data_IF_820591506098
#
_entry.id   IF_820591506098
#
_cell.length_a   1.000
_cell.length_b   1.000
_cell.length_c   1.000
_cell.angle_alpha   90.00
_cell.angle_beta   90.00
_cell.angle_gamma   90.00
#
_symmetry.space_group_name_H-M   'P 1'
#
loop_
_entity.id
_entity.type
_entity.pdbx_description
1 polymer ?
#
# COMPACT_ATOMS: atom_id res chain seq x y z
N UNK A 1 -6.11 -21.34 2.21
CA UNK A 1 -5.30 -20.55 1.24
C UNK A 1 -6.32 -20.20 0.47
N UNK A 2 -6.30 -18.78 0.02
CA UNK A 2 -7.00 -17.99 -1.16
C UNK A 2 -7.01 -17.45 -2.35
N UNK A 3 -6.93 -16.98 -3.40
CA UNK A 3 -6.09 -16.73 -4.39
C UNK A 3 -7.06 -15.83 -5.06
N UNK A 4 -6.46 -14.69 -5.54
CA UNK A 4 -7.19 -13.90 -6.56
C UNK A 4 -6.38 -13.18 -7.65
N UNK A 5 -7.17 -13.21 -8.41
CA UNK A 5 -6.43 -12.72 -9.90
C UNK A 5 -6.85 -11.11 -10.33
N UNK A 6 -6.53 -10.23 -10.39
CA UNK A 6 -6.86 -8.91 -11.05
C UNK A 6 -5.96 -8.78 -12.57
N UNK A 7 -6.63 -8.40 -13.44
CA UNK A 7 -6.02 -8.25 -15.04
C UNK A 7 -6.55 -7.18 -15.60
N UNK A 8 -5.76 -6.30 -16.00
CA UNK A 8 -6.38 -5.01 -16.27
C UNK A 8 -5.79 -4.92 -17.79
N UNK A 9 -6.26 -4.09 -18.71
CA UNK A 9 -5.95 -3.92 -19.94
C UNK A 9 -6.45 -2.87 -20.69
N UNK A 10 -6.24 -2.46 -21.54
CA UNK A 10 -6.01 -0.76 -22.33
C UNK A 10 -7.12 -1.44 -23.31
N UNK A 11 -8.31 -0.19 -23.22
CA UNK A 11 -9.47 0.06 -24.10
C UNK A 11 -10.03 0.74 -24.21
N UNK A 12 -9.80 1.18 -25.76
CA UNK A 12 -10.24 2.52 -26.38
C UNK A 12 -9.01 3.61 -25.49
N UNK A 13 -9.46 4.65 -24.94
CA UNK A 13 -9.17 5.99 -24.16
C UNK A 13 -8.38 5.43 -23.09
N UNK A 14 -9.54 4.34 -21.84
CA UNK A 14 -9.27 3.95 -21.07
C UNK A 14 -8.52 2.70 -20.39
N UNK A 15 -8.59 2.31 -19.50
CA UNK A 15 -8.54 1.00 -18.87
C UNK A 15 -9.90 -0.32 -18.62
N UNK A 16 -9.67 -0.90 -18.95
CA UNK A 16 -11.54 -2.44 -18.21
C UNK A 16 -10.74 -3.19 -17.81
N UNK A 17 -11.51 -3.61 -16.99
CA UNK A 17 -10.91 -5.00 -16.00
C UNK A 17 -11.32 -5.93 -16.94
N UNK A 18 -10.10 -6.95 -17.28
CA UNK A 18 -10.10 -7.97 -17.59
C UNK A 18 -10.49 -9.68 -16.99
N UNK A 19 -9.86 -9.35 -15.76
CA UNK A 19 -10.47 -10.29 -14.85
C UNK A 19 -10.19 -10.18 -13.61
N UNK A 20 -11.22 -10.56 -13.07
CA UNK A 20 -11.66 -10.00 -11.09
C UNK A 20 -11.81 -11.68 -11.32
N UNK A 21 -10.86 -12.92 -10.73
CA UNK A 21 -11.08 -13.55 -9.81
C UNK A 21 -10.41 -13.88 -8.30
N UNK A 22 -11.65 -14.45 -7.71
CA UNK A 22 -11.32 -14.40 -6.42
C UNK A 22 -11.62 -15.82 -5.75
N UNK A 23 -11.30 -16.63 -5.01
CA UNK A 23 -11.88 -17.63 -3.81
C UNK A 23 -11.53 -16.99 -2.43
N UNK A 24 -13.13 -17.56 -1.80
CA UNK A 24 -13.13 -16.92 -1.22
C UNK A 24 -12.18 -17.09 0.60
N UNK A 25 -12.12 -16.91 1.38
CA UNK A 25 -13.04 -15.29 1.85
C UNK A 25 -12.67 -13.84 0.74
N UNK A 26 -11.34 -14.42 0.10
CA UNK A 26 -11.31 -12.88 -0.84
C UNK A 26 -12.34 -12.66 -2.07
N UNK A 27 -12.48 -10.98 -1.97
CA UNK A 27 -13.41 -10.53 -3.06
C UNK A 27 -12.94 -9.61 -3.55
N UNK A 28 -13.43 -9.55 -4.62
CA UNK A 28 -12.99 -7.91 -5.32
C UNK A 28 -14.86 -6.89 -5.45
N UNK A 29 -14.09 -6.34 -6.08
CA UNK A 29 -15.55 -4.69 -6.27
C UNK A 29 -14.59 -3.81 -7.08
N UNK A 30 -15.05 -3.82 -8.75
CA UNK A 30 -14.56 -3.37 -10.12
C UNK A 30 -15.80 -1.72 -10.15
N UNK A 31 -15.75 -1.06 -9.51
CA UNK A 31 -17.00 0.05 -9.61
C UNK A 31 -16.28 0.74 -10.73
N UNK A 32 -17.66 0.74 -11.49
CA UNK A 32 -17.56 1.82 -12.76
C UNK A 32 -17.13 3.36 -12.21
N UNK A 33 -16.45 4.03 -12.67
CA UNK A 33 -15.72 5.44 -12.50
C UNK A 33 -15.90 6.43 -14.02
N UNK A 34 -15.53 7.65 -13.63
CA UNK A 34 -15.35 8.38 -15.05
C UNK A 34 -14.01 8.47 -15.87
N UNK A 35 -12.91 7.96 -14.97
CA UNK A 35 -11.60 8.48 -14.96
C UNK A 35 -10.61 7.31 -16.20
N UNK A 36 -9.51 7.71 -16.77
CA UNK A 36 -9.01 6.58 -17.57
C UNK A 36 -8.30 5.33 -17.10
N UNK A 37 -8.28 5.30 -15.80
CA UNK A 37 -7.77 4.14 -14.85
C UNK A 37 -9.22 2.92 -14.34
N UNK A 38 -9.12 2.05 -14.77
CA UNK A 38 -9.69 0.80 -14.16
C UNK A 38 -9.49 0.83 -12.46
N UNK A 39 -10.39 0.79 -11.74
CA UNK A 39 -10.69 0.66 -10.38
C UNK A 39 -10.57 -1.14 -9.85
N UNK A 40 -10.20 -1.51 -8.93
CA UNK A 40 -10.58 -2.21 -8.08
C UNK A 40 -10.37 -2.51 -6.41
N UNK A 41 -11.25 -2.89 -5.82
CA UNK A 41 -11.16 -3.00 -4.37
C UNK A 41 -11.19 -4.26 -4.16
N UNK A 42 -10.00 -5.09 -3.03
CA UNK A 42 -10.38 -5.79 -2.37
C UNK A 42 -10.99 -6.09 -0.89
N UNK A 43 -11.61 -7.07 -0.67
CA UNK A 43 -12.11 -7.17 0.60
C UNK A 43 -12.36 -8.87 0.89
N UNK A 44 -12.52 -8.72 2.03
CA UNK A 44 -11.79 -10.35 2.62
C UNK A 44 -13.47 -10.86 4.00
N UNK A 45 -13.94 -11.88 3.24
CA UNK A 45 -14.82 -12.21 4.34
C UNK A 45 -14.62 -12.48 5.69
N UNK A 46 -15.28 -11.94 6.78
CA UNK A 46 -14.88 -12.44 8.24
C UNK A 46 -14.30 -11.34 8.95
N UNK A 47 -13.92 -10.13 8.52
CA UNK A 47 -13.37 -9.23 9.26
C UNK A 47 -12.00 -9.32 9.41
N UNK A 48 -11.07 -10.40 8.82
CA UNK A 48 -9.45 -10.06 9.10
C UNK A 48 -9.22 -11.64 8.51
N UNK A 49 -8.05 -11.85 9.55
CA UNK A 49 -6.88 -13.09 9.26
C UNK A 49 -7.14 -13.59 10.05
N UNK A 50 -7.42 -14.58 10.45
CA UNK A 50 -6.83 -15.83 11.30
C UNK A 50 -6.01 -16.53 11.15
N UNK A 51 -5.70 -17.68 12.24
CA UNK A 51 -4.41 -18.42 12.71
C UNK A 51 -4.52 -19.19 11.40
N UNK A 52 -3.48 -19.44 10.35
CA UNK A 52 -3.19 -20.08 9.04
C UNK A 52 -3.44 -19.69 8.15
N UNK A 53 -3.92 -18.49 7.82
CA UNK A 53 -4.40 -18.11 6.94
C UNK A 53 -3.82 -17.61 5.78
N UNK A 54 -3.65 -17.86 4.68
CA UNK A 54 -2.89 -17.70 3.50
C UNK A 54 -3.68 -16.98 2.01
N UNK A 55 -3.30 -15.58 2.21
CA UNK A 55 -3.71 -14.97 0.95
C UNK A 55 -2.80 -14.41 0.24
N UNK A 56 -3.10 -15.26 -1.66
CA UNK A 56 -2.61 -15.07 -2.67
C UNK A 56 -2.99 -13.52 -3.70
N UNK A 57 -2.61 -12.74 -4.03
CA UNK A 57 -2.75 -11.38 -5.31
C UNK A 57 -2.09 -11.64 -6.61
N UNK A 58 -2.61 -12.02 -7.54
CA UNK A 58 -1.80 -11.86 -8.83
C UNK A 58 -2.72 -10.29 -9.36
N UNK A 59 -1.53 -9.13 -9.78
CA UNK A 59 -2.05 -8.02 -10.28
C UNK A 59 -1.39 -8.42 -11.53
N UNK A 60 -1.81 -7.88 -13.07
CA UNK A 60 -1.45 -7.78 -14.15
C UNK A 60 -2.02 -6.81 -14.66
N UNK A 61 -0.96 -5.46 -15.07
CA UNK A 61 -1.20 -4.77 -16.07
C UNK A 61 -0.44 -4.58 -17.53
N UNK A 62 -2.03 -4.52 -18.06
CA UNK A 62 -1.61 -4.80 -19.77
C UNK A 62 -0.45 -3.07 -20.28
N UNK A 63 -0.48 -3.75 -21.24
CA UNK A 63 0.59 -2.53 -22.28
C UNK A 63 -0.51 -1.11 -21.55
N UNK A 64 -0.04 0.15 -21.68
CA UNK A 64 -0.65 1.48 -21.40
C UNK A 64 -1.89 1.17 -20.87
N UNK A 65 -2.25 0.21 -20.18
CA UNK A 65 -3.30 0.00 -18.93
C UNK A 65 -2.93 1.36 -17.92
N UNK A 66 -3.85 1.72 -17.02
CA UNK A 66 -3.70 2.47 -16.27
C UNK A 66 -4.83 1.94 -14.89
N UNK A 67 -4.30 1.11 -13.61
CA UNK A 67 -5.12 0.49 -12.59
C UNK A 67 -4.66 0.96 -11.36
N UNK A 68 -5.67 1.28 -10.95
CA UNK A 68 -5.89 1.60 -9.01
C UNK A 68 -6.45 0.19 -8.35
N UNK A 69 -5.66 0.27 -7.54
CA UNK A 69 -6.35 -1.06 -6.63
C UNK A 69 -6.04 -0.71 -5.06
N UNK A 70 -7.24 -1.05 -4.61
CA UNK A 70 -7.41 -0.58 -2.86
C UNK A 70 -7.44 -1.80 -2.47
N UNK A 71 -8.21 -1.33 -1.02
CA UNK A 71 -8.77 -2.32 -0.35
C UNK A 71 -10.51 -1.85 0.26
N UNK A 72 -11.39 -2.42 0.84
CA UNK A 72 -12.67 -2.16 1.17
C UNK A 72 -12.32 -1.69 3.13
N UNK A 73 -11.05 -1.92 3.22
CA UNK A 73 -11.20 -1.68 4.70
C UNK A 73 -9.80 -2.23 5.41
N UNK A 74 -9.29 -1.79 6.37
CA UNK A 74 -7.81 -2.37 6.98
C UNK A 74 -7.98 -3.71 7.42
N UNK A 75 -6.80 -4.40 6.54
CA UNK A 75 -6.40 -5.68 6.77
C UNK A 75 -6.05 -6.28 8.65
N UNK A 76 -7.17 -6.56 9.18
CA UNK A 76 -6.93 -7.07 11.04
C UNK A 76 -6.24 -8.35 10.72
N UNK A 77 -5.30 -8.73 11.92
CA UNK A 77 -4.79 -10.00 12.00
C UNK A 77 -4.69 -10.13 13.28
N UNK A 78 -5.91 -11.30 13.35
CA UNK A 78 -5.70 -11.86 14.91
C UNK A 78 -5.02 -12.85 15.41
N UNK A 79 -5.23 -13.21 16.40
CA UNK A 79 -3.92 -13.65 17.29
C UNK A 79 -3.70 -15.14 16.80
N UNK A 80 -2.82 -15.26 16.31
CA UNK A 80 -2.46 -16.42 15.61
C UNK A 80 -0.97 -17.45 16.20
N UNK A 81 -1.06 -18.66 16.38
CA UNK A 81 0.02 -19.63 17.15
C UNK A 81 1.04 -19.73 15.98
N UNK A 82 0.43 -20.30 14.35
CA UNK A 82 0.97 -20.75 13.36
C UNK A 82 0.78 -19.27 12.60
N UNK A 83 0.84 -18.44 12.59
CA UNK A 83 0.22 -17.27 12.09
C UNK A 83 -0.35 -17.12 10.67
N UNK A 84 -0.49 -15.91 10.14
CA UNK A 84 -1.44 -15.29 8.78
C UNK A 84 -0.42 -15.00 7.90
N UNK A 85 -0.62 -14.92 6.45
CA UNK A 85 0.37 -14.30 5.53
C UNK A 85 -0.34 -13.82 4.74
N UNK A 86 0.05 -12.71 3.89
CA UNK A 86 -0.56 -12.35 2.31
C UNK A 86 0.61 -11.98 1.69
N UNK A 87 0.65 -12.46 0.12
CA UNK A 87 1.42 -12.47 -1.01
C UNK A 87 0.39 -11.32 -1.83
N UNK A 88 1.28 -10.44 -2.46
CA UNK A 88 0.61 -9.66 -3.62
C UNK A 88 1.83 -9.93 -4.46
N UNK A 89 1.87 -10.47 -5.72
CA UNK A 89 2.44 -9.65 -6.79
C UNK A 89 1.98 -9.04 -8.35
N UNK A 90 2.89 -8.33 -8.09
CA UNK A 90 2.29 -7.33 -9.55
C UNK A 90 3.10 -7.69 -10.71
N UNK A 91 2.61 -7.47 -12.17
CA UNK A 91 3.09 -7.33 -13.23
C UNK A 91 2.50 -6.21 -14.14
N UNK A 92 3.16 -4.84 -14.50
CA UNK A 92 3.10 -3.71 -15.19
C UNK A 92 4.07 -3.65 -16.00
N UNK A 93 2.85 -4.32 -17.43
CA UNK A 93 3.84 -3.74 -18.60
C UNK A 93 4.16 -2.49 -19.59
N UNK A 94 4.68 -2.45 -20.69
CA UNK A 94 5.17 -1.53 -20.96
C UNK A 94 3.89 -0.33 -21.31
N UNK A 95 4.83 1.11 -20.89
CA UNK A 95 3.97 2.31 -20.75
C UNK A 95 2.47 2.13 -19.69
N UNK A 96 2.43 0.71 -18.98
CA UNK A 96 1.59 0.60 -17.81
C UNK A 96 1.12 1.39 -17.17
N UNK A 97 0.69 1.57 -15.66
CA UNK A 97 0.76 2.44 -14.90
C UNK A 97 -0.16 1.48 -13.28
N UNK A 98 0.12 1.39 -12.49
CA UNK A 98 -0.67 0.64 -11.56
C UNK A 98 -0.22 1.50 -10.14
N UNK A 99 -1.46 1.83 -9.44
CA UNK A 99 -1.76 2.29 -8.06
C UNK A 99 -1.93 1.46 -7.04
N UNK A 100 -1.05 1.18 -6.40
CA UNK A 100 -1.42 0.21 -5.33
C UNK A 100 -1.53 1.09 -3.70
N UNK A 101 -3.20 0.74 -3.51
CA UNK A 101 -2.85 1.61 -2.15
C UNK A 101 -4.04 0.77 -0.83
N UNK A 102 -3.17 -0.37 -0.69
CA UNK A 102 -4.50 -1.26 0.23
C UNK A 102 -4.37 -0.25 1.47
N UNK A 103 -5.70 -0.05 1.83
CA UNK A 103 -5.91 -0.33 3.37
C UNK A 103 -4.71 -0.34 4.77
N UNK A 104 -4.61 0.50 5.86
CA UNK A 104 -3.51 -0.14 6.36
C UNK A 104 -3.32 -1.38 7.27
N UNK A 105 -2.22 -1.85 7.46
CA UNK A 105 -2.86 -3.33 8.11
C UNK A 105 -2.70 -3.00 9.82
N UNK A 106 -3.35 -4.32 10.55
CA UNK A 106 -3.48 -4.11 11.64
C UNK A 106 -3.43 -5.11 12.23
N UNK A 107 -2.34 -5.00 13.00
CA UNK A 107 -1.84 -6.57 14.06
C UNK A 107 -2.01 -6.93 14.98
N UNK A 108 -3.24 -7.09 15.84
CA UNK A 108 -3.72 -7.73 17.08
C UNK A 108 -2.27 -8.17 17.89
N UNK A 109 -3.13 -7.99 19.14
CA UNK A 109 -2.24 -8.64 20.23
C UNK A 109 -1.80 -10.48 20.06
N UNK A 110 -0.84 -10.49 20.32
CA UNK A 110 -0.19 -12.03 19.90
C UNK A 110 -0.57 -12.60 18.70
N UNK A 111 -0.71 -11.67 17.07
CA UNK A 111 -1.03 -12.22 16.12
C UNK A 111 0.80 -12.31 15.63
N UNK A 112 0.92 -12.92 14.79
CA UNK A 112 1.78 -13.37 13.80
C UNK A 112 1.47 -13.15 12.16
N UNK A 113 2.52 -12.40 11.77
CA UNK A 113 2.22 -12.06 10.48
C UNK A 113 3.44 -11.71 9.74
N UNK A 114 2.94 -12.36 8.20
CA UNK A 114 4.09 -11.91 6.97
C UNK A 114 3.69 -11.39 6.18
N UNK A 115 3.83 -10.27 5.58
CA UNK A 115 3.20 -9.61 3.86
C UNK A 115 4.71 -9.29 3.02
N UNK A 116 4.07 -9.78 2.13
CA UNK A 116 4.85 -9.75 0.46
C UNK A 116 4.14 -9.06 -0.25
N UNK A 117 5.07 -7.61 -0.40
CA UNK A 117 4.58 -7.17 -2.19
C UNK A 117 5.83 -7.29 -3.35
N UNK A 118 5.53 -8.12 -4.31
CA UNK A 118 6.56 -7.77 -5.38
C UNK A 118 5.72 -7.45 -6.32
N UNK A 119 6.03 -6.06 -7.01
CA UNK A 119 6.10 -5.64 -8.24
C UNK A 119 7.04 -5.85 -9.45
N UNK A 120 7.03 -6.48 -10.49
CA UNK A 120 7.89 -6.25 -11.74
C UNK A 120 7.39 -5.32 -12.57
N UNK A 121 8.50 -4.47 -12.94
CA UNK A 121 8.18 -2.99 -14.06
C UNK A 121 8.54 -3.13 -15.19
N UNK A 122 7.71 -3.52 -15.93
CA UNK A 122 8.51 -3.40 -17.59
C UNK A 122 8.86 -2.01 -18.18
N UNK A 123 9.96 -1.48 -19.19
CA UNK A 123 10.44 -0.38 -19.44
C UNK A 123 9.78 0.77 -19.31
N UNK A 124 9.59 1.93 -19.04
CA UNK A 124 8.16 2.59 -19.11
C UNK A 124 7.40 2.72 -18.54
N UNK A 125 7.23 1.67 -17.51
CA UNK A 125 5.81 1.18 -16.73
C UNK A 125 5.97 2.37 -15.58
N UNK A 126 4.78 2.40 -14.60
CA UNK A 126 4.63 3.29 -13.70
C UNK A 126 4.26 2.19 -12.37
N UNK A 127 4.65 3.19 -10.86
CA UNK A 127 4.02 2.47 -10.24
C UNK A 127 4.35 3.87 -9.15
N UNK A 128 2.96 3.51 -8.17
CA UNK A 128 2.19 4.18 -7.48
C UNK A 128 2.12 3.32 -6.22
N UNK A 129 2.72 3.37 -4.96
CA UNK A 129 2.62 1.88 -4.06
C UNK A 129 2.80 2.41 -2.56
N UNK A 130 1.62 2.27 -1.44
CA UNK A 130 2.23 2.51 -0.35
C UNK A 130 1.37 0.78 0.76
N UNK A 131 2.72 0.92 1.58
CA UNK A 131 2.57 -0.04 2.48
C UNK A 131 2.24 1.07 3.86
N UNK A 132 0.94 0.35 4.93
CA UNK A 132 1.12 1.60 6.16
C UNK A 132 0.97 0.09 6.87
N UNK A 133 1.45 0.17 8.07
CA UNK A 133 1.16 -0.66 9.08
C UNK A 133 1.01 -0.07 10.66
N UNK A 134 -0.09 -0.57 11.35
CA UNK A 134 -0.39 0.25 12.35
C UNK A 134 -0.18 -0.50 13.80
N UNK A 135 -0.21 -0.19 14.88
CA UNK A 135 0.13 -0.24 16.15
C UNK A 135 -0.76 -1.54 16.56
N UNK A 136 -1.85 -1.28 15.90
CA UNK A 136 -2.93 -2.39 16.67
C UNK A 136 -3.66 -1.81 17.78
N UNK A 137 -4.84 -2.32 18.22
CA UNK A 137 -5.40 -2.38 19.25
C UNK A 137 -4.33 -1.91 20.72
N UNK A 138 -3.41 -3.30 20.44
CA UNK A 138 -2.60 -3.67 22.09
C UNK A 138 -1.02 -2.36 21.74
N UNK A 139 -1.37 -1.80 20.52
CA UNK A 139 -0.48 -0.80 20.35
C UNK A 139 1.16 -1.82 20.60
N UNK A 140 1.11 -2.30 19.31
CA UNK A 140 2.66 -3.28 18.96
C UNK A 140 2.87 -4.41 20.08
N UNK A 141 1.03 -4.93 20.41
CA UNK A 141 1.46 -6.14 21.21
C UNK A 141 1.04 -7.25 20.43
N UNK A 142 1.69 -7.23 18.96
CA UNK A 142 1.96 -8.41 18.25
C UNK A 142 3.06 -9.34 18.27
N UNK A 143 3.36 -10.36 18.13
CA UNK A 143 4.10 -11.50 18.27
C UNK A 143 5.16 -11.51 17.22
N UNK A 144 5.44 -11.16 16.31
CA UNK A 144 5.91 -10.97 15.15
C UNK A 144 5.26 -10.57 13.05
N UNK A 145 5.54 -9.23 13.13
CA UNK A 145 4.78 -8.91 11.98
C UNK A 145 6.29 -8.46 10.70
N UNK A 146 5.99 -9.11 9.73
CA UNK A 146 7.20 -8.99 9.02
C UNK A 146 6.59 -8.56 7.41
N UNK A 147 7.51 -7.14 7.03
CA UNK A 147 6.86 -7.58 5.55
C UNK A 147 8.14 -6.72 5.04
N UNK A 148 7.92 -7.55 3.21
CA UNK A 148 8.83 -7.22 2.53
C UNK A 148 8.31 -6.97 1.11
N UNK A 149 8.63 -5.48 0.69
CA UNK A 149 8.65 -4.90 -0.08
C UNK A 149 9.32 -4.87 -1.15
N UNK A 150 8.93 -5.25 -2.48
CA UNK A 150 10.45 -5.51 -4.07
C UNK A 150 9.56 -4.72 -4.96
N UNK A 151 9.81 -3.73 -5.61
CA UNK A 151 9.85 -3.13 -6.76
C UNK A 151 11.18 -3.07 -7.60
N UNK A 152 11.92 -4.13 -7.97
CA UNK A 152 13.10 -4.06 -8.00
C UNK A 152 12.94 -3.05 -9.94
N UNK A 153 14.26 -2.73 -10.28
CA UNK A 153 15.59 -2.36 -9.35
C UNK A 153 15.48 -1.48 -8.54
N UNK A 154 14.46 -0.68 -8.23
CA UNK A 154 13.91 0.45 -7.15
C UNK A 154 14.55 0.44 -5.74
N UNK A 155 13.14 -0.64 -5.27
CA UNK A 155 13.17 -0.89 -4.02
C UNK A 155 13.27 -2.22 -3.54
N UNK A 156 14.22 -2.83 -2.42
CA UNK A 156 14.14 -4.53 -1.99
C UNK A 156 13.58 -3.80 -0.38
N UNK A 157 13.09 -3.70 0.07
CA UNK A 157 12.90 -3.34 1.78
C UNK A 157 12.40 -4.47 2.47
N UNK A 158 12.94 -4.81 3.94
CA UNK A 158 12.21 -5.72 5.07
C UNK A 158 12.20 -4.95 6.43
N UNK A 159 11.55 -5.08 6.79
CA UNK A 159 10.86 -4.63 7.80
C UNK A 159 10.66 -6.09 8.84
N UNK A 160 11.26 -6.28 9.95
CA UNK A 160 10.72 -7.32 10.99
C UNK A 160 10.79 -6.63 12.63
N UNK A 161 10.02 -6.58 12.51
CA UNK A 161 9.17 -6.17 14.44
C UNK A 161 8.78 -7.16 14.94
N UNK A 162 10.01 -7.84 15.92
CA UNK A 162 9.97 -8.56 16.66
C UNK A 162 10.03 -8.12 18.11
N UNK A 163 9.32 -8.24 19.08
CA UNK A 163 9.96 -8.16 20.61
C UNK A 163 10.98 -9.25 20.55
N UNK A 164 11.31 -9.93 20.50
CA UNK A 164 12.46 -10.92 20.82
C UNK A 164 13.81 -9.89 20.69
N UNK A 165 13.59 -9.10 19.45
CA UNK A 165 14.69 -7.75 19.36
C UNK A 165 14.58 -6.35 20.52
N UNK A 166 13.74 -6.58 22.07
CA UNK A 166 13.23 -5.74 22.23
C UNK A 166 11.96 -4.94 22.22
N UNK A 167 11.01 -4.21 23.59
CA UNK A 167 10.00 -4.31 23.45
C UNK A 167 9.38 -3.05 22.45
N UNK A 168 8.60 -3.73 21.34
CA UNK A 168 7.95 -2.79 20.22
C UNK A 168 7.41 -1.75 20.90
N UNK A 169 6.99 -1.47 21.74
CA UNK A 169 6.67 -0.14 22.17
C UNK A 169 7.50 0.73 22.85
N UNK A 170 8.43 0.43 22.79
CA UNK A 170 9.36 1.19 23.56
C UNK A 170 10.12 1.96 22.28
N UNK A 171 10.41 0.96 21.29
CA UNK A 171 11.44 1.41 20.29
C UNK A 171 10.57 2.07 19.49
N UNK A 172 9.37 2.14 19.05
CA UNK A 172 8.53 3.12 18.69
C UNK A 172 7.96 4.15 19.26
N UNK A 173 8.03 4.38 20.34
CA UNK A 173 7.54 5.24 21.19
C UNK A 173 6.31 6.17 21.16
N UNK A 174 6.26 7.10 20.81
CA UNK A 174 4.84 7.94 20.17
C UNK A 174 4.21 7.43 19.13
N UNK A 175 4.93 6.81 18.38
CA UNK A 175 4.51 6.22 16.86
C UNK A 175 3.24 5.02 17.06
N UNK A 176 2.05 5.21 16.42
CA UNK A 176 1.18 4.27 16.49
C UNK A 176 0.79 3.93 14.83
N UNK A 177 1.58 4.20 13.77
CA UNK A 177 1.31 3.93 12.77
C UNK A 177 3.19 4.31 12.13
N UNK A 178 3.34 3.09 10.89
CA UNK A 178 4.29 3.69 10.08
C UNK A 178 3.91 3.17 8.73
N UNK A 179 4.62 3.83 7.42
CA UNK A 179 4.40 3.75 6.11
C UNK A 179 5.59 4.04 5.34
N UNK A 180 5.46 2.70 4.23
CA UNK A 180 6.29 3.71 3.14
C UNK A 180 5.37 3.69 1.67
N UNK A 181 5.70 4.77 0.65
CA UNK A 181 5.31 5.13 -0.32
C UNK A 181 6.05 5.20 -1.40
N UNK A 182 6.11 4.41 -2.05
CA UNK A 182 6.85 4.54 -3.35
C UNK A 182 6.40 5.24 -4.54
N UNK A 183 7.30 5.74 -5.48
CA UNK A 183 7.01 6.79 -6.74
C UNK A 183 7.71 6.12 -7.27
N UNK A 184 7.57 5.46 -9.31
CA UNK A 184 8.53 5.80 -9.92
C UNK A 184 7.71 5.28 -11.18
N UNK A 185 8.54 5.82 -12.24
CA UNK A 185 8.05 5.56 -13.44
C UNK A 185 7.98 7.38 -13.97
N UNK A 186 8.04 7.21 -15.59
CA UNK A 186 7.58 8.41 -16.35
C UNK A 186 6.21 9.14 -15.78
N UNK A 187 5.19 8.54 -15.25
CA UNK A 187 3.78 8.95 -15.19
C UNK A 187 3.80 9.80 -13.73
N UNK A 188 4.98 9.73 -12.60
CA UNK A 188 5.14 10.02 -11.10
C UNK A 188 6.10 10.69 -11.29
N UNK A 189 7.25 10.79 -11.92
CA UNK A 189 8.40 11.71 -11.75
C UNK A 189 8.32 13.00 -11.35
N UNK A 190 7.00 13.94 -11.92
CA UNK A 190 7.15 15.41 -12.01
C UNK A 190 6.36 15.27 -10.19
N UNK A 191 5.10 14.17 -9.80
CA UNK A 191 5.05 14.22 -8.40
C UNK A 191 6.37 13.68 -7.28
N UNK A 192 6.91 12.86 -8.03
CA UNK A 192 8.26 12.33 -7.01
C UNK A 192 9.01 13.74 -6.55
N UNK A 193 9.54 14.48 -7.95
CA UNK A 193 10.07 15.49 -7.38
C UNK A 193 9.39 16.47 -6.33
N UNK A 194 8.17 17.04 -6.75
CA UNK A 194 7.34 17.65 -6.07
C UNK A 194 7.31 17.60 -4.51
N UNK A 195 7.29 15.71 -4.41
CA UNK A 195 7.14 15.58 -2.74
C UNK A 195 8.19 15.56 -2.26
N UNK A 196 9.35 15.27 -2.57
CA UNK A 196 10.44 15.62 -2.29
C UNK A 196 10.68 16.76 -2.07
N UNK A 197 10.47 17.75 -2.84
CA UNK A 197 11.04 19.26 -2.56
C UNK A 197 10.17 19.48 -1.30
N UNK A 198 8.74 19.04 -1.07
CA UNK A 198 7.96 19.42 -0.05
C UNK A 198 8.62 18.78 1.31
N UNK A 199 9.14 17.36 1.43
CA UNK A 199 9.37 17.10 2.02
C UNK A 199 10.91 17.76 3.28
N UNK A 200 11.80 17.90 2.03
CA UNK A 200 13.00 18.66 2.12
C UNK A 200 13.02 19.76 2.65
N UNK A 201 11.64 20.75 2.47
CA UNK A 201 11.62 21.62 2.85
C UNK A 201 10.55 22.29 4.35
N UNK A 202 10.77 21.30 4.86
CA UNK A 202 10.05 20.96 6.20
C UNK A 202 10.88 19.52 7.03
N UNK A 203 12.10 20.02 7.33
CA UNK A 203 12.68 18.56 8.50
C UNK A 203 12.19 18.89 9.40
N UNK A 204 12.26 17.47 9.62
CA UNK A 204 11.81 17.10 11.11
C UNK A 204 12.37 17.57 12.43
N UNK A 205 11.56 17.92 13.04
CA UNK A 205 11.35 18.40 14.24
C UNK A 205 11.37 17.64 15.57
N UNK A 206 12.42 17.88 16.23
CA UNK A 206 12.40 17.18 17.74
C UNK A 206 10.99 16.74 18.13
N UNK A 207 10.03 15.94 18.62
CA UNK A 207 8.82 16.20 19.30
C UNK A 207 7.30 16.45 18.30
N UNK A 208 7.93 16.30 17.20
CA UNK A 208 6.99 16.59 15.81
C UNK A 208 6.00 15.65 16.08
N UNK A 209 4.47 15.40 15.73
CA UNK A 209 3.75 14.49 15.73
C UNK A 209 4.00 13.62 14.72
N UNK A 210 3.99 13.97 12.95
CA UNK A 210 4.36 12.96 11.79
C UNK A 210 5.84 13.62 12.35
N UNK A 211 6.37 12.29 11.55
CA UNK A 211 7.80 12.29 10.82
C UNK A 211 7.97 11.58 9.89
N UNK A 212 8.65 11.84 8.65
CA UNK A 212 8.93 11.94 7.53
C UNK A 212 10.30 11.81 7.17
N UNK A 213 10.24 10.87 6.00
CA UNK A 213 11.51 10.91 5.28
C UNK A 213 11.95 10.96 3.79
N UNK A 214 12.13 11.99 2.94
CA UNK A 214 12.05 11.35 1.22
C UNK A 214 13.56 11.07 0.93
N UNK A 215 14.01 9.71 0.35
CA UNK A 215 15.06 9.43 -0.54
C UNK A 215 14.59 8.93 -1.65
N UNK A 216 15.46 10.01 -2.39
CA UNK A 216 15.92 9.76 -3.72
C UNK A 216 16.16 8.16 -4.09
N UNK A 217 15.49 7.92 -5.30
CA UNK A 217 16.36 6.67 -5.81
C UNK A 217 16.76 6.63 -7.37
N UNK A 218 17.17 5.83 -7.77
CA UNK A 218 17.57 5.52 -9.28
C UNK A 218 16.29 6.31 -10.46
N UNK A 219 16.13 6.89 -11.32
CA UNK A 219 15.73 7.30 -12.13
C UNK A 219 14.97 7.92 -11.86
N UNK A 220 14.98 8.97 -11.06
CA UNK A 220 13.72 9.52 -10.18
C UNK A 220 12.70 9.20 -10.09
N UNK A 221 12.97 7.76 -9.10
CA UNK A 221 12.21 7.36 -8.35
C UNK A 221 12.25 8.01 -6.53
N UNK A 222 11.39 7.56 -5.96
CA UNK A 222 11.26 8.34 -5.01
C UNK A 222 10.89 7.23 -3.90
N UNK A 223 11.47 6.82 -2.27
CA UNK A 223 11.06 6.91 -1.48
C UNK A 223 10.64 7.56 -0.25
N UNK A 224 9.51 7.33 0.55
CA UNK A 224 8.52 7.84 1.28
C UNK A 224 8.71 7.39 2.89
N UNK A 225 9.32 7.73 3.52
CA UNK A 225 8.82 7.07 4.82
C UNK A 225 8.38 7.68 5.96
N UNK A 226 7.56 7.60 6.30
CA UNK A 226 6.15 8.43 7.41
C UNK A 226 6.19 7.69 8.96
N UNK A 227 6.22 7.94 9.64
CA UNK A 227 5.68 7.59 11.47
C UNK A 227 5.02 8.29 11.93
N UNK A 228 3.47 8.04 12.50
CA UNK A 228 2.82 9.13 12.78
C UNK A 228 2.48 8.64 14.18
N UNK A 229 1.81 9.08 15.40
CA UNK A 229 1.27 8.51 16.69
C UNK A 229 0.03 7.86 16.36
N UNK A 230 -0.88 8.33 15.06
CA UNK A 230 -2.38 7.34 14.30
C UNK A 230 -2.17 7.28 13.09
N UNK A 231 -2.52 5.74 12.61
CA UNK A 231 -2.36 5.73 11.28
C UNK A 231 -3.78 6.80 10.41
N UNK A 232 -4.77 7.56 10.71
CA UNK A 232 -5.39 8.59 10.51
C UNK A 232 -4.29 9.74 9.94
N UNK A 233 -3.83 10.11 10.87
CA UNK A 233 -2.83 11.23 10.55
C UNK A 233 -1.76 10.79 9.67
N UNK A 234 -1.31 9.07 9.70
CA UNK A 234 -0.02 8.82 8.62
C UNK A 234 -1.09 8.95 7.17
N UNK A 235 -2.09 8.02 7.15
CA UNK A 235 -2.49 7.98 5.55
C UNK A 235 -3.04 9.09 5.47
N UNK A 236 -3.56 10.29 5.79
CA UNK A 236 -3.62 11.99 5.72
C UNK A 236 -2.42 12.78 4.99
N UNK A 237 -1.47 12.02 5.55
CA UNK A 237 -0.11 12.62 5.34
C UNK A 237 -0.29 12.63 3.71
N UNK A 238 0.15 11.05 3.57
CA UNK A 238 0.35 10.34 2.19
C UNK A 238 -0.42 10.58 1.58
N UNK A 239 -1.95 10.79 1.73
CA UNK A 239 -3.16 11.21 0.87
C UNK A 239 -2.58 12.68 0.43
N UNK A 240 -2.26 13.73 1.12
CA UNK A 240 -1.69 14.80 1.32
C UNK A 240 -0.44 15.08 0.08
N UNK A 241 0.37 13.21 0.15
CA UNK A 241 1.35 13.76 -0.86
C UNK A 241 1.01 13.59 -2.30
N UNK A 242 -0.41 12.66 -2.23
CA UNK A 242 -0.84 12.56 -3.51
C UNK A 242 -2.15 13.18 -3.85
N UNK A 243 -2.33 14.86 -3.73
CA UNK A 243 -3.27 15.30 -3.92
C UNK A 243 -3.55 15.38 -5.58
N UNK A 244 -2.73 15.19 -6.27
CA UNK A 244 -2.57 15.32 -8.14
C UNK A 244 -3.37 13.70 -8.14
N UNK A 245 -2.75 12.73 -7.58
CA UNK A 245 -3.67 11.48 -8.07
C UNK A 245 -4.57 11.66 -8.74
N UNK A 246 -5.79 12.44 -8.03
CA UNK A 246 -7.07 12.52 -9.05
C UNK A 246 -6.99 13.09 -10.53
N UNK A 247 -5.93 13.83 -10.91
CA UNK A 247 -6.14 14.36 -11.73
C UNK A 247 -5.44 13.57 -13.10
N UNK A 248 -4.52 12.42 -12.24
CA UNK A 248 -3.86 11.76 -13.11
C UNK A 248 -4.79 10.65 -13.53
N UNK A 249 -5.60 10.06 -12.55
CA UNK A 249 -6.79 9.17 -12.85
C UNK A 249 -7.79 9.31 -13.86
N UNK A 250 -7.98 11.06 -13.45
CA UNK A 250 -9.60 11.42 -14.35
C UNK A 250 -10.68 11.26 -13.03
N UNK A 251 -10.98 10.88 -11.98
CA UNK A 251 -11.84 10.77 -11.20
C UNK A 251 -11.08 10.66 -9.84
N UNK A 252 -11.28 10.45 -8.46
CA UNK A 252 -11.32 11.15 -6.99
C UNK A 252 -11.58 9.56 -6.94
N UNK A 253 -10.33 8.49 -6.49
CA UNK A 253 -10.78 7.12 -5.95
C UNK A 253 -11.13 7.29 -4.44
N UNK A 254 -10.78 8.21 -3.83
CA UNK A 254 -10.69 8.44 -2.26
C UNK A 254 -11.91 9.42 -1.74
N UNK A 255 -13.15 10.04 -3.11
CA UNK A 255 -13.88 10.94 -2.71
C UNK A 255 -15.05 10.61 -2.01
N UNK A 256 -15.40 9.41 -1.92
CA UNK A 256 -16.17 8.74 -0.49
C UNK A 256 -16.19 8.35 0.29
N UNK A 257 -15.06 8.32 0.78
CA UNK A 257 -13.95 7.91 2.16
C UNK A 257 -14.27 8.57 3.23
N UNK A 258 -15.51 8.68 3.51
CA UNK A 258 -15.45 9.44 5.09
C UNK A 258 -14.91 9.27 6.17
N UNK A 259 -13.97 8.42 6.41
CA UNK A 259 -12.78 8.34 7.17
C UNK A 259 -11.70 10.05 6.96
N UNK A 260 -11.74 10.45 6.34
CA UNK A 260 -10.87 11.83 6.17
C UNK A 260 -11.55 13.06 6.47
N UNK A 261 -13.14 12.95 6.72
CA UNK A 261 -13.41 14.42 7.41
C UNK A 261 -13.82 14.58 8.53
N UNK A 262 -13.20 14.09 9.28
CA UNK A 262 -13.12 14.38 11.07
C UNK A 262 -12.08 14.08 11.86
#
# INVERSE_FOLDING_TARGET
>A
MARGQLAFRRSGTGTAVETAFAESPLRFLTPRNHGSAAWAYTSTLGGGLVDGDRLELEISVGPGARAFVSSQGPTRVFRSARGAASTTVARVEEGGALMLFPDPTACFGGARYAQRTEVSLAPGSSLALWEVLSAGRERWGFTRCESTLRALPFLDERWLLDPEHGPLGERMGRFGAIGTLLLTGPLFTHLASAVRDRVDAAPAERGAPVVESASPLRDGALVVRVAAPSVQQLVHRLRGHLATLPSLLGDDPWRNDASVAA
#
